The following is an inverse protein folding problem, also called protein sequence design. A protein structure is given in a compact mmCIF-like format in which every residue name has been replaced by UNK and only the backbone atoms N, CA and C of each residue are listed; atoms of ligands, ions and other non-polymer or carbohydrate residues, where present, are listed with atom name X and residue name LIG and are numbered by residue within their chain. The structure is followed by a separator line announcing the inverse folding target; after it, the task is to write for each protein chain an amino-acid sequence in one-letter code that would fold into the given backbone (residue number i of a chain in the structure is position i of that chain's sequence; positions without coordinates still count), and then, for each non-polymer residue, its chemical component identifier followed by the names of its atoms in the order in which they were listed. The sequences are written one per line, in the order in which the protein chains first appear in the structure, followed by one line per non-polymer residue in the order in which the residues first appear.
data_IF_685797162226
#
_entry.id   IF_685797162226
#
_cell.length_a   1.000
_cell.length_b   1.000
_cell.length_c   1.000
_cell.angle_alpha   90.00
_cell.angle_beta   90.00
_cell.angle_gamma   90.00
#
_symmetry.space_group_name_H-M   'P 1'
#
loop_
_entity.id
_entity.type
_entity.pdbx_description
1 polymer ?
#
# COMPACT_ATOMS: atom_id res chain seq x y z
N UNK A 1 -1.21 -37.28 -4.14
CA UNK A 1 -3.17 -36.86 -4.08
C UNK A 1 -2.68 -35.68 -4.12
N UNK A 2 -3.74 -34.65 -5.18
CA UNK A 2 -3.28 -33.53 -5.47
C UNK A 2 -3.98 -32.82 -4.91
N UNK A 3 -4.44 -31.96 -3.64
CA UNK A 3 -5.71 -31.57 -2.52
C UNK A 3 -6.12 -29.92 -3.18
N UNK A 4 -6.24 -29.89 -4.48
CA UNK A 4 -6.91 -29.15 -4.94
C UNK A 4 -6.58 -27.54 -5.24
N UNK A 5 -5.14 -27.58 -5.84
CA UNK A 5 -5.23 -26.79 -6.96
C UNK A 5 -4.70 -24.95 -6.85
N UNK A 6 -5.27 -24.56 -5.34
CA UNK A 6 -4.90 -23.22 -4.90
C UNK A 6 -4.24 -23.28 -4.34
N UNK A 7 -2.79 -22.09 -4.76
CA UNK A 7 -1.69 -21.93 -3.86
C UNK A 7 -2.24 -21.33 -2.91
N UNK A 8 -2.73 -21.88 -1.95
CA UNK A 8 -3.69 -21.17 -0.90
C UNK A 8 -1.61 -21.13 0.23
N UNK A 9 -1.37 -19.49 0.18
CA UNK A 9 -0.67 -19.27 1.08
C UNK A 9 -0.60 -18.44 2.41
N UNK A 10 -0.53 -19.10 3.66
CA UNK A 10 -0.57 -18.81 4.81
C UNK A 10 0.18 -17.59 5.14
N UNK A 11 0.18 -16.69 5.08
CA UNK A 11 1.11 -15.48 6.14
C UNK A 11 0.83 -15.37 7.70
N UNK A 12 1.79 -15.48 8.01
CA UNK A 12 2.05 -15.19 9.42
C UNK A 12 2.65 -13.99 10.55
N UNK A 13 2.15 -13.27 10.70
CA UNK A 13 2.95 -11.97 11.06
C UNK A 13 2.74 -11.78 12.94
N UNK A 14 3.98 -11.82 13.24
CA UNK A 14 4.26 -11.38 14.58
C UNK A 14 4.15 -9.65 14.61
N UNK A 15 2.87 -9.45 15.69
CA UNK A 15 2.86 -8.44 15.83
C UNK A 15 3.48 -8.10 16.72
N UNK A 16 3.83 -6.34 16.82
CA UNK A 16 4.59 -5.64 18.03
C UNK A 16 4.01 -5.78 19.49
N UNK A 17 5.08 -5.51 20.48
CA UNK A 17 4.66 -5.91 21.47
C UNK A 17 3.99 -4.81 22.55
N UNK A 18 3.37 -3.36 21.82
CA UNK A 18 3.01 -2.27 21.65
C UNK A 18 1.95 -1.94 20.69
N UNK A 19 0.68 -1.36 20.84
CA UNK A 19 0.31 -0.83 19.44
C UNK A 19 1.18 -0.14 18.46
N UNK A 20 1.23 0.36 17.14
CA UNK A 20 1.85 1.02 16.30
C UNK A 20 1.14 2.29 16.58
N UNK A 21 1.58 3.72 16.10
CA UNK A 21 0.61 4.99 16.26
C UNK A 21 -0.49 4.54 15.42
N UNK A 22 -1.30 5.33 15.13
CA UNK A 22 -2.50 5.39 14.02
C UNK A 22 -2.55 6.17 13.00
N UNK A 23 -1.06 6.93 13.01
CA UNK A 23 -1.23 8.19 12.11
C UNK A 23 0.53 7.61 11.66
N UNK A 24 0.40 8.12 10.34
CA UNK A 24 1.82 8.09 9.21
C UNK A 24 1.68 9.78 8.83
N UNK A 25 2.76 10.14 8.80
CA UNK A 25 3.32 11.20 8.04
C UNK A 25 4.60 11.16 7.24
N UNK A 26 4.67 11.47 5.49
CA UNK A 26 5.95 11.20 4.99
C UNK A 26 5.44 12.11 3.79
N UNK A 27 6.57 12.54 3.62
CA UNK A 27 6.67 13.62 2.12
C UNK A 27 7.62 12.82 1.33
N UNK A 28 7.31 13.04 0.04
CA UNK A 28 8.00 12.36 -1.24
C UNK A 28 7.92 13.02 -2.34
N UNK A 29 9.25 12.90 -2.86
CA UNK A 29 9.57 13.81 -4.42
C UNK A 29 8.93 13.04 -5.36
N UNK A 30 7.90 13.50 -6.19
CA UNK A 30 7.38 12.52 -7.36
C UNK A 30 8.01 13.50 -8.32
N UNK A 31 8.37 12.97 -9.35
CA UNK A 31 8.58 13.27 -10.79
C UNK A 31 7.03 13.47 -11.48
N UNK A 32 6.61 14.30 -12.23
CA UNK A 32 5.55 14.48 -12.58
C UNK A 32 5.75 14.55 -14.67
N UNK A 33 5.04 14.05 -15.22
CA UNK A 33 4.76 14.09 -16.57
C UNK A 33 4.62 15.11 -16.84
N UNK A 34 4.96 15.81 -18.15
CA UNK A 34 4.33 17.73 -18.38
C UNK A 34 2.79 17.59 -19.36
N UNK A 35 2.75 16.40 -19.80
CA UNK A 35 1.65 15.90 -20.98
C UNK A 35 0.79 15.09 -20.26
N UNK A 36 -0.64 15.32 -20.21
CA UNK A 36 -1.33 13.90 -19.41
C UNK A 36 -1.65 14.01 -18.26
N UNK A 37 -2.55 13.37 -17.88
CA UNK A 37 -2.70 13.01 -16.04
C UNK A 37 -1.97 12.12 -15.47
N UNK A 38 -1.04 13.04 -14.10
CA UNK A 38 -0.61 12.23 -13.02
C UNK A 38 -1.35 11.28 -12.48
N UNK A 39 -1.82 9.96 -12.70
CA UNK A 39 -2.32 9.24 -11.32
C UNK A 39 -1.83 8.96 -10.37
N UNK A 40 -1.80 8.95 -9.12
CA UNK A 40 -0.47 8.63 -7.99
C UNK A 40 -1.93 7.85 -6.98
N UNK A 41 -1.42 6.62 -6.66
CA UNK A 41 -1.85 5.84 -5.71
C UNK A 41 -1.09 5.74 -4.27
N UNK A 42 -2.04 5.35 -3.04
CA UNK A 42 -0.92 5.60 -1.76
C UNK A 42 -2.01 4.20 -1.81
N UNK A 43 -0.45 3.06 -1.27
CA UNK A 43 -0.90 1.98 -0.49
C UNK A 43 0.00 2.19 0.65
N UNK A 44 -0.87 1.59 1.46
CA UNK A 44 -0.55 1.60 3.47
C UNK A 44 -0.94 0.41 3.79
N UNK A 45 0.31 -0.54 4.19
CA UNK A 45 0.55 -2.25 4.75
C UNK A 45 0.53 -1.88 6.25
N UNK A 46 -0.32 -2.56 7.24
CA UNK A 46 -0.55 -2.42 8.34
C UNK A 46 0.64 -3.66 9.21
N UNK A 47 1.00 -3.72 10.51
CA UNK A 47 2.04 -4.81 10.92
C UNK A 47 1.33 -6.27 10.48
N UNK A 48 -0.30 -6.35 10.62
CA UNK A 48 -0.88 -7.72 10.84
C UNK A 48 -0.48 -7.99 8.81
N UNK A 49 -0.37 -6.99 8.31
CA UNK A 49 -0.03 -7.39 6.54
C UNK A 49 -1.37 -7.21 5.96
N UNK A 50 -2.13 -6.58 6.58
CA UNK A 50 -3.22 -5.71 5.46
C UNK A 50 -3.18 -4.68 4.67
N UNK A 51 -3.89 -4.34 3.78
CA UNK A 51 -3.19 -3.36 2.65
C UNK A 51 -4.79 -2.54 2.35
N UNK A 52 -4.14 -1.51 2.60
CA UNK A 52 -5.03 -0.17 2.65
C UNK A 52 -4.86 0.50 0.73
N UNK A 53 -5.82 1.00 0.02
CA UNK A 53 -5.47 1.81 -1.03
C UNK A 53 -6.04 3.35 -1.09
N UNK A 54 -5.57 4.27 -1.67
CA UNK A 54 -6.27 5.27 -1.92
C UNK A 54 -6.82 5.64 -2.77
N UNK A 55 -8.14 6.25 -3.30
CA UNK A 55 -8.66 6.22 -4.80
C UNK A 55 -7.50 7.04 -5.80
N UNK A 56 -7.05 6.80 -7.00
CA UNK A 56 -6.53 8.06 -7.53
C UNK A 56 -6.73 8.84 -7.71
N UNK A 57 -5.53 10.03 -7.35
CA UNK A 57 -5.11 11.01 -6.45
C UNK A 57 -4.19 11.84 -7.97
N UNK A 58 -4.99 13.09 -8.45
CA UNK A 58 -4.50 13.19 -9.57
C UNK A 58 -3.50 14.74 -9.66
N UNK A 59 -2.52 14.71 -10.08
CA UNK A 59 -1.87 15.95 -10.06
C UNK A 59 -1.40 16.62 -11.15
N UNK A 60 -1.28 17.81 -11.52
CA UNK A 60 -0.73 18.64 -12.08
C UNK A 60 0.46 19.31 -12.51
N UNK A 61 1.41 19.22 -13.51
CA UNK A 61 2.46 19.42 -13.84
C UNK A 61 2.55 21.47 -13.61
N UNK A 62 2.73 22.49 -12.69
CA UNK A 62 3.12 23.85 -13.14
C UNK A 62 3.63 24.06 -13.99
#
# INVERSE_FOLDING_TARGET
MEAGGLERKIKVFRLPDAPLENRITHEVDIDLHQDGDNQIWIAVYTEDGFQAWSSPIYVQAI
#
